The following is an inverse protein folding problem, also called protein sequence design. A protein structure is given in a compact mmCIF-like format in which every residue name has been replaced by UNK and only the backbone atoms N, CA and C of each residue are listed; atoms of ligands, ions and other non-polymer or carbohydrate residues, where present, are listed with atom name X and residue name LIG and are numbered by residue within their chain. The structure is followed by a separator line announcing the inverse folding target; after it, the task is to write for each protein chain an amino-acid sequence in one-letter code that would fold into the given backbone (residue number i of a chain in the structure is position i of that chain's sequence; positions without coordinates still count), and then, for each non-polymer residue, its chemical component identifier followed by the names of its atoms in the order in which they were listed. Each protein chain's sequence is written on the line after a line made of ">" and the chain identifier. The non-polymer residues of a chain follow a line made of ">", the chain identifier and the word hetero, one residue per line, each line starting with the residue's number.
data_IF_272085073005
#
_entry.id   IF_272085073005
#
_cell.length_a   1.000
_cell.length_b   1.000
_cell.length_c   1.000
_cell.angle_alpha   90.00
_cell.angle_beta   90.00
_cell.angle_gamma   90.00
#
_symmetry.space_group_name_H-M   'P 1'
#
loop_
_entity.id
_entity.type
_entity.pdbx_description
1 polymer ?
#
# COMPACT_ATOMS: atom_id res chain seq x y z
N UNK A 1 -17.48 -3.55 -1.14
CA UNK A 1 -17.50 -2.24 -1.07
C UNK A 1 -15.68 -2.04 -1.20
N UNK A 2 -15.41 -1.45 -2.28
CA UNK A 2 -13.77 -1.04 -2.02
C UNK A 2 -13.63 0.52 -1.54
N UNK A 3 -12.69 0.58 -0.65
CA UNK A 3 -12.28 1.71 0.00
C UNK A 3 -10.62 1.28 0.49
N UNK A 4 -10.43 3.02 -0.19
CA UNK A 4 -9.15 3.42 -0.29
C UNK A 4 -8.22 3.58 1.41
N UNK A 5 -7.75 3.51 1.67
CA UNK A 5 -7.05 3.64 3.22
C UNK A 5 -5.52 3.96 4.02
N UNK A 6 -5.12 4.41 4.19
CA UNK A 6 -3.68 4.39 4.14
C UNK A 6 -3.79 3.13 4.90
N UNK A 7 -1.98 2.73 4.74
CA UNK A 7 -1.35 1.23 4.47
C UNK A 7 -0.52 2.11 5.90
N UNK A 8 0.20 1.43 6.81
CA UNK A 8 0.71 1.05 7.77
C UNK A 8 2.19 0.37 7.70
N UNK A 9 3.50 1.31 7.73
CA UNK A 9 4.50 0.86 7.77
C UNK A 9 4.87 -0.49 8.52
N UNK A 10 5.31 -2.12 8.67
CA UNK A 10 5.42 -2.86 9.15
C UNK A 10 6.62 -3.36 9.96
N UNK A 11 7.46 -3.33 8.39
CA UNK A 11 8.56 -3.46 8.16
C UNK A 11 9.38 -2.89 7.36
N UNK A 12 10.43 -1.95 7.59
CA UNK A 12 11.28 -1.07 6.89
C UNK A 12 12.19 -1.62 5.84
N UNK A 13 13.06 -2.83 6.89
CA UNK A 13 13.95 -3.55 5.67
C UNK A 13 13.25 -3.95 4.59
N UNK A 14 12.39 -4.54 4.78
CA UNK A 14 11.88 -5.06 3.48
C UNK A 14 10.22 -4.30 2.79
N UNK A 15 10.37 -3.09 3.24
CA UNK A 15 8.99 -2.52 3.10
C UNK A 15 7.97 -2.82 3.13
N UNK A 16 7.74 -3.69 3.91
CA UNK A 16 6.04 -4.34 4.05
C UNK A 16 5.20 -3.39 4.72
N UNK A 17 4.52 -3.24 3.99
CA UNK A 17 3.16 -1.98 4.77
C UNK A 17 1.61 -3.28 5.44
N UNK A 18 0.98 -2.62 5.85
CA UNK A 18 -0.43 -3.36 6.10
C UNK A 18 -1.22 -2.70 5.72
N UNK A 19 -2.52 -3.28 5.49
CA UNK A 19 -3.95 -2.81 5.61
C UNK A 19 -5.12 -3.18 6.14
N UNK A 20 -6.12 -2.31 6.35
CA UNK A 20 -7.12 -2.84 7.22
C UNK A 20 -8.66 -3.82 6.26
N UNK A 21 -7.40 -5.10 5.34
CA UNK A 21 -8.85 -5.50 4.32
C UNK A 21 -8.07 -6.08 2.68
N UNK A 22 -8.55 -7.05 2.35
CA UNK A 22 -8.02 -7.69 1.06
C UNK A 22 -7.09 -6.59 -0.25
N UNK A 23 -6.62 -6.45 0.08
CA UNK A 23 -5.68 -5.32 -1.01
C UNK A 23 -6.16 -5.54 -2.40
N UNK A 24 -6.34 -4.75 -2.99
CA UNK A 24 -6.52 -4.63 -4.49
C UNK A 24 -5.85 -3.58 -5.22
N UNK A 25 -5.11 -2.61 -4.65
CA UNK A 25 -4.15 -1.91 -5.71
C UNK A 25 -3.65 -0.63 -4.35
N UNK A 26 -2.60 -0.44 -4.85
CA UNK A 26 -2.04 0.10 -4.01
C UNK A 26 -1.56 1.17 -4.40
N UNK A 27 -0.89 2.66 -3.42
CA UNK A 27 -0.84 4.42 -4.24
C UNK A 27 0.37 4.70 -3.29
N UNK A 28 0.97 5.56 -3.89
CA UNK A 28 1.41 6.71 -3.21
C UNK A 28 1.50 7.71 -3.18
N UNK A 29 2.05 8.91 -3.30
CA UNK A 29 1.43 10.31 -3.31
C UNK A 29 2.49 10.93 -3.70
N UNK A 30 2.50 11.60 -4.41
CA UNK A 30 3.62 12.24 -5.02
C UNK A 30 3.71 13.53 -4.35
N UNK A 31 4.80 14.77 -4.74
CA UNK A 31 4.89 16.02 -4.37
C UNK A 31 3.97 16.96 -3.89
N UNK A 32 2.79 16.87 -5.12
CA UNK A 32 1.63 17.51 -4.85
C UNK A 32 0.43 16.91 -4.51
N UNK A 33 1.14 15.29 -3.80
CA UNK A 33 -0.25 14.99 -2.85
C UNK A 33 -1.19 14.35 -3.99
N UNK A 34 -0.96 14.09 -4.90
CA UNK A 34 -1.46 13.33 -5.28
C UNK A 34 -1.66 11.25 -5.38
N UNK A 35 -2.75 10.92 -5.93
CA UNK A 35 -2.41 9.78 -5.33
C UNK A 35 -2.04 8.93 -7.33
N UNK A 36 -1.14 8.45 -6.80
CA UNK A 36 -0.54 7.72 -8.12
C UNK A 36 -0.48 6.30 -8.02
N UNK A 37 -0.75 5.17 -8.56
CA UNK A 37 -0.98 3.84 -8.68
C UNK A 37 0.35 3.25 -8.79
N UNK A 38 0.87 2.22 -7.68
CA UNK A 38 2.06 1.77 -7.83
C UNK A 38 2.07 0.08 -7.70
N UNK A 39 3.10 -0.37 -8.29
CA UNK A 39 3.75 -2.10 -8.51
C UNK A 39 3.82 -2.58 -6.91
N UNK A 40 3.24 -4.00 -6.33
CA UNK A 40 3.41 -4.09 -5.47
C UNK A 40 3.65 -5.34 -5.24
N UNK A 41 4.10 -6.41 -4.29
CA UNK A 41 4.20 -8.18 -4.29
C UNK A 41 3.13 -8.23 -2.91
N UNK A 42 1.91 -9.03 -3.58
CA UNK A 42 1.16 -9.41 -2.22
C UNK A 42 2.20 -10.40 -1.48
N UNK A 43 1.63 -10.18 -0.39
CA UNK A 43 2.01 -11.23 0.62
C UNK A 43 1.36 -12.61 1.19
N UNK A 44 1.13 -13.28 1.45
CA UNK A 44 0.97 -14.61 2.07
C UNK A 44 -0.54 -14.20 2.72
N UNK A 45 -0.10 -12.86 3.24
CA UNK A 45 -1.61 -12.61 4.03
C UNK A 45 -2.31 -11.45 3.01
N UNK A 46 -3.92 -11.59 2.78
CA UNK A 46 -4.30 -10.79 1.93
C UNK A 46 -4.41 -9.06 2.21
N UNK A 47 -4.00 -8.94 3.58
CA UNK A 47 -3.88 -7.17 4.12
C UNK A 47 -2.47 -7.11 4.38
N UNK A 48 -1.39 -7.69 3.58
CA UNK A 48 0.26 -7.14 3.84
C UNK A 48 0.61 -7.45 1.99
N UNK A 49 1.04 -6.32 1.61
CA UNK A 49 2.35 -6.49 1.06
C UNK A 49 3.22 -5.51 0.72
N UNK A 50 4.25 -5.69 0.02
CA UNK A 50 5.98 -5.42 -0.19
C UNK A 50 5.90 -4.34 -0.99
N UNK A 51 6.29 -3.58 -1.09
CA UNK A 51 7.06 -2.54 -2.11
C UNK A 51 8.49 -2.56 -2.49
N UNK A 52 8.78 -2.64 -4.10
CA UNK A 52 9.87 -3.42 -4.48
C UNK A 52 10.73 -2.18 -4.64
N UNK A 53 10.39 -0.75 -4.47
CA UNK A 53 11.21 0.72 -5.02
C UNK A 53 10.57 1.14 -3.36
N UNK A 54 11.17 2.63 -2.90
CA UNK A 54 10.77 3.03 -1.65
C UNK A 54 9.60 4.23 -2.51
N UNK A 55 8.68 4.26 -1.48
CA UNK A 55 7.94 5.30 -2.05
C UNK A 55 8.42 6.70 -1.37
N UNK A 56 7.57 7.70 -1.92
CA UNK A 56 7.69 9.39 -2.50
C UNK A 56 7.01 9.79 -0.94
N UNK A 57 6.00 9.23 -0.71
CA UNK A 57 5.29 10.17 0.03
C UNK A 57 4.45 9.12 0.93
N UNK A 58 2.99 9.35 1.25
CA UNK A 58 2.13 8.15 1.99
C UNK A 58 1.39 7.54 1.56
N UNK A 59 1.70 5.77 1.93
CA UNK A 59 1.05 4.69 0.99
C UNK A 59 -0.14 4.67 1.24
N UNK A 60 -1.19 4.61 0.53
CA UNK A 60 -2.08 4.20 0.72
C UNK A 60 -2.73 2.69 -0.29
N UNK A 61 -3.37 1.88 0.21
CA UNK A 61 -4.58 1.11 0.09
C UNK A 61 -6.03 0.87 -0.37
N UNK A 62 -6.16 0.60 -1.65
CA UNK A 62 -7.57 -0.16 -1.68
C UNK A 62 -7.97 -1.87 -1.73
N UNK A 63 -8.92 -1.68 -0.43
CA UNK A 63 -9.41 -2.84 0.26
C UNK A 63 -10.36 -2.82 -0.27
N UNK A 64 -10.93 -4.44 -0.47
CA UNK A 64 -12.48 -5.10 0.05
C UNK A 64 -12.37 -5.07 1.39
N UNK A 65 -13.51 -5.00 1.43
CA UNK A 65 -13.95 -5.11 3.05
C UNK A 65 -14.97 -6.12 3.29
#
# INVERSE_FOLDING_TARGET
>A
MNVITPAALVNPGEFEYQANGKIVRVFDTNGSGELLPIEYKQHADDDKFILQFQPFGTVYAEVVR
#
